data_IF_550542977384
#
_entry.id   IF_550542977384
#
_cell.length_a   1.000
_cell.length_b   1.000
_cell.length_c   1.000
_cell.angle_alpha   90.00
_cell.angle_beta   90.00
_cell.angle_gamma   90.00
#
_symmetry.space_group_name_H-M   'P 1'
#
loop_
_entity.id
_entity.type
_entity.pdbx_description
1 polymer ?
#
# COMPACT_ATOMS: atom_id res chain seq x y z
N UNK A 1 -19.49 -17.26 6.44
CA UNK A 1 -18.46 -16.70 5.71
C UNK A 1 -19.02 -15.44 4.58
N UNK A 2 -18.84 -14.44 4.10
CA UNK A 2 -19.19 -14.04 2.87
C UNK A 2 -18.85 -14.94 1.67
N UNK A 3 -19.74 -14.91 0.59
CA UNK A 3 -20.07 -15.81 -0.79
C UNK A 3 -18.50 -15.56 -1.66
N UNK A 4 -17.87 -14.40 -1.04
CA UNK A 4 -16.58 -13.87 -1.83
C UNK A 4 -15.74 -14.79 -1.57
N UNK A 5 -15.25 -14.81 -0.56
CA UNK A 5 -14.53 -15.15 0.39
C UNK A 5 -14.50 -17.41 0.24
N UNK A 6 -15.99 -17.30 -0.11
CA UNK A 6 -15.58 -19.06 -0.81
C UNK A 6 -15.28 -19.15 -2.58
N UNK A 7 -15.45 -18.11 -3.07
CA UNK A 7 -15.02 -18.47 -4.08
C UNK A 7 -13.52 -18.61 -5.01
N UNK A 8 -12.89 -18.16 -3.29
CA UNK A 8 -11.59 -17.83 -3.79
C UNK A 8 -10.12 -18.16 -2.77
N UNK A 9 -11.01 -19.44 -2.13
CA UNK A 9 -10.01 -19.55 -0.53
C UNK A 9 -8.82 -19.75 -0.43
N UNK A 10 -7.86 -19.92 -2.02
CA UNK A 10 -6.45 -19.98 -2.09
C UNK A 10 -5.94 -18.32 -1.94
N UNK A 11 -6.78 -17.33 -2.29
CA UNK A 11 -6.23 -16.12 -1.64
C UNK A 11 -6.08 -16.31 -0.29
N UNK A 12 -5.35 -16.26 0.85
CA UNK A 12 -4.81 -16.57 2.25
C UNK A 12 -4.68 -15.27 2.46
N UNK A 13 -5.76 -14.11 2.52
CA UNK A 13 -5.56 -12.52 2.50
C UNK A 13 -5.87 -12.57 4.44
N UNK A 14 -6.12 -13.56 5.16
CA UNK A 14 -6.35 -13.22 6.18
C UNK A 14 -5.27 -13.00 7.53
N UNK A 15 -4.01 -13.33 6.62
CA UNK A 15 -2.59 -12.74 7.38
C UNK A 15 -2.22 -11.34 7.05
N UNK A 16 -3.28 -10.55 6.50
CA UNK A 16 -2.82 -9.23 6.09
C UNK A 16 -3.50 -8.29 7.01
N UNK A 17 -4.02 -9.01 8.03
CA UNK A 17 -4.57 -7.66 9.13
C UNK A 17 -5.74 -6.91 8.60
N UNK A 18 -6.34 -6.94 7.76
CA UNK A 18 -7.47 -6.32 7.17
C UNK A 18 -9.10 -6.72 8.15
N UNK A 19 -8.97 -5.50 9.43
CA UNK A 19 -10.44 -5.37 9.62
C UNK A 19 -11.53 -4.83 8.67
N UNK A 20 -12.38 -5.75 7.95
CA UNK A 20 -13.30 -5.23 6.64
C UNK A 20 -14.72 -4.54 7.67
N UNK A 21 -14.32 -3.69 8.47
CA UNK A 21 -15.88 -2.48 8.63
C UNK A 21 -16.44 -3.01 7.62
N UNK A 22 -17.87 -3.14 7.47
CA UNK A 22 -19.18 -3.25 6.49
C UNK A 22 -19.73 -2.39 6.62
N UNK A 23 -19.13 -0.87 6.30
CA UNK A 23 -19.46 0.30 5.77
C UNK A 23 -21.13 0.11 4.81
N UNK A 24 -22.44 -0.07 5.77
CA UNK A 24 -23.21 0.06 4.86
C UNK A 24 -23.98 0.81 4.20
N UNK A 25 -22.98 1.75 3.47
CA UNK A 25 -22.98 2.71 2.53
C UNK A 25 -24.51 2.69 1.50
N UNK A 26 -25.63 3.29 1.75
CA UNK A 26 -26.44 3.36 0.89
C UNK A 26 -25.70 4.47 -0.04
N UNK A 27 -25.25 3.82 -1.01
CA UNK A 27 -25.45 4.79 -2.49
C UNK A 27 -26.59 5.70 -3.06
N UNK A 28 -26.26 6.93 -2.13
CA UNK A 28 -27.53 8.04 -3.17
C UNK A 28 -26.99 8.76 -3.90
N UNK A 29 -27.79 8.47 -5.15
CA UNK A 29 -27.85 9.09 -6.70
C UNK A 29 -27.11 10.65 -6.07
N UNK A 30 -25.57 10.84 -6.50
CA UNK A 30 -25.61 12.06 -6.80
C UNK A 30 -25.04 12.93 -7.83
N UNK A 31 -26.67 12.80 -8.04
CA UNK A 31 -26.53 14.11 -9.42
C UNK A 31 -27.76 15.78 -9.10
N UNK A 32 -26.72 16.36 -7.98
CA UNK A 32 -27.48 17.89 -8.61
C UNK A 32 -26.07 18.45 -8.45
N UNK A 33 -25.66 19.03 -9.83
CA UNK A 33 -24.07 19.66 -9.97
C UNK A 33 -24.83 21.41 -9.78
N UNK A 34 -24.71 21.48 -8.54
CA UNK A 34 -25.40 22.79 -8.07
C UNK A 34 -23.61 23.72 -8.61
N UNK A 35 -23.36 24.35 -9.47
CA UNK A 35 -22.55 25.30 -9.74
C UNK A 35 -23.13 26.44 -8.89
N UNK A 36 -22.01 27.03 -8.17
CA UNK A 36 -21.53 28.03 -7.39
C UNK A 36 -21.63 28.06 -5.99
N UNK A 37 -22.50 27.11 -4.97
CA UNK A 37 -22.14 27.02 -3.85
C UNK A 37 -21.18 25.64 -2.57
N UNK A 38 -20.23 25.21 -3.70
CA UNK A 38 -19.80 24.06 -2.91
C UNK A 38 -18.08 24.93 -2.61
N UNK A 39 -18.28 25.71 -1.99
CA UNK A 39 -16.43 25.81 -1.02
C UNK A 39 -16.22 23.93 -0.51
N UNK A 40 -16.53 22.97 -0.84
CA UNK A 40 -15.66 21.94 -1.03
C UNK A 40 -14.36 22.19 -0.82
N UNK A 41 -13.64 22.77 -0.18
CA UNK A 41 -12.09 23.24 -0.17
C UNK A 41 -11.37 21.59 -0.74
N UNK A 42 -11.29 21.37 -2.10
CA UNK A 42 -10.99 20.69 -3.24
C UNK A 42 -9.84 19.95 -2.21
N UNK A 43 -9.70 18.73 -1.90
CA UNK A 43 -8.98 18.00 -1.02
C UNK A 43 -7.79 18.29 -1.87
N UNK A 44 -6.77 19.01 -0.55
CA UNK A 44 -5.20 19.09 -1.34
C UNK A 44 -4.75 17.78 -2.15
N UNK A 45 -4.90 17.14 -3.33
CA UNK A 45 -4.53 15.76 -3.76
C UNK A 45 -3.18 15.63 -3.15
N UNK A 46 -3.17 15.37 -2.09
CA UNK A 46 -2.05 14.54 -0.95
C UNK A 46 -1.95 13.61 -2.04
N UNK A 47 -1.86 13.05 -3.41
CA UNK A 47 -1.38 12.16 -3.69
C UNK A 47 0.14 12.05 -3.24
N UNK A 48 0.47 10.98 -2.39
CA UNK A 48 1.57 10.92 -1.76
C UNK A 48 1.79 9.82 -3.29
N UNK A 49 1.96 9.64 -3.82
CA UNK A 49 2.58 8.52 -5.29
C UNK A 49 3.37 8.01 -4.73
N UNK A 50 4.46 8.68 -4.28
CA UNK A 50 5.76 7.72 -4.07
C UNK A 50 5.73 6.86 -3.19
N UNK A 51 6.54 5.63 -3.43
CA UNK A 51 6.65 4.54 -2.54
C UNK A 51 8.08 4.32 -2.60
N UNK A 52 8.73 3.25 -1.51
CA UNK A 52 9.86 2.61 -2.04
C UNK A 52 9.71 1.17 -1.89
N UNK A 53 10.23 0.63 -2.48
CA UNK A 53 9.97 -0.66 -2.68
C UNK A 53 11.37 -1.60 -2.05
N UNK A 54 11.51 -1.98 -0.86
CA UNK A 54 12.56 -2.68 -0.49
C UNK A 54 12.78 -4.32 -1.12
N UNK A 55 11.74 -4.92 -1.42
CA UNK A 55 11.88 -6.45 -1.81
C UNK A 55 10.76 -7.16 -2.31
N UNK A 56 10.69 -8.22 -2.70
CA UNK A 56 9.66 -8.81 -3.50
C UNK A 56 10.18 -10.46 -3.28
N UNK A 57 9.22 -11.07 -2.67
CA UNK A 57 9.15 -12.35 -2.04
C UNK A 57 8.18 -13.21 -2.79
N UNK A 58 8.70 -14.22 -3.13
CA UNK A 58 7.45 -15.70 -3.30
C UNK A 58 7.20 -16.20 -2.03
N UNK A 59 7.87 -16.08 -0.61
CA UNK A 59 6.96 -16.50 0.65
C UNK A 59 6.74 -15.46 1.43
N UNK A 60 5.72 -15.15 1.65
CA UNK A 60 5.17 -14.22 3.00
C UNK A 60 5.97 -14.22 4.47
N UNK A 61 6.24 -14.96 5.17
CA UNK A 61 7.42 -15.08 5.91
C UNK A 61 8.64 -14.66 5.73
N UNK A 62 9.14 -14.12 4.81
CA UNK A 62 10.17 -13.71 4.04
C UNK A 62 9.79 -12.19 4.00
N UNK A 63 8.83 -11.65 3.39
CA UNK A 63 8.22 -10.57 3.34
C UNK A 63 7.80 -9.68 4.76
N UNK A 64 7.68 -10.89 5.82
CA UNK A 64 7.31 -10.36 7.40
C UNK A 64 8.21 -9.77 7.79
N UNK A 65 9.40 -11.06 7.77
CA UNK A 65 10.48 -10.76 8.16
C UNK A 65 11.40 -8.91 7.63
N UNK A 66 11.30 -8.72 7.17
CA UNK A 66 12.12 -7.33 6.53
C UNK A 66 10.83 -6.88 6.70
N UNK A 67 9.58 -6.47 6.66
CA UNK A 67 8.40 -5.82 6.77
C UNK A 67 8.45 -5.18 8.47
N UNK A 68 8.80 -6.57 9.47
CA UNK A 68 8.89 -6.25 11.08
C UNK A 68 10.22 -5.72 11.33
N UNK A 69 11.35 -6.01 10.57
CA UNK A 69 12.36 -5.11 10.80
C UNK A 69 12.37 -3.59 10.50
N UNK A 70 12.19 -3.53 9.08
CA UNK A 70 11.67 -1.97 8.71
C UNK A 70 10.90 -1.20 9.50
N UNK A 71 9.97 -1.81 9.78
CA UNK A 71 8.69 -1.29 11.23
C UNK A 71 9.32 -1.02 12.32
N UNK A 72 10.41 -2.03 12.91
CA UNK A 72 10.97 -1.56 14.29
C UNK A 72 11.76 -0.29 14.29
N UNK A 73 12.06 0.35 13.09
CA UNK A 73 13.15 1.38 12.48
C UNK A 73 12.09 2.57 12.77
N UNK A 74 10.45 2.28 13.00
CA UNK A 74 9.67 3.61 12.62
C UNK A 74 9.04 3.92 11.35
N UNK A 75 9.37 3.10 10.36
CA UNK A 75 8.85 3.92 8.91
C UNK A 75 7.28 3.06 8.60
N UNK A 76 6.69 3.51 7.87
CA UNK A 76 5.22 2.84 7.56
C UNK A 76 5.75 1.95 6.88
N UNK A 77 5.31 1.11 6.96
CA UNK A 77 5.76 -0.17 6.01
C UNK A 77 4.02 -1.51 5.82
N UNK A 78 4.34 -1.61 4.16
CA UNK A 78 3.09 -2.92 3.75
C UNK A 78 3.57 -3.53 3.04
N UNK A 79 2.72 -4.50 3.61
CA UNK A 79 2.99 -5.49 1.87
C UNK A 79 1.94 -5.57 1.60
N UNK A 80 2.09 -5.87 -0.03
CA UNK A 80 0.98 -6.31 -1.32
C UNK A 80 1.86 -6.98 -1.94
N UNK A 81 0.47 -7.92 -2.77
CA UNK A 81 0.84 -8.89 -3.79
C UNK A 81 0.53 -7.97 -5.38
N UNK A 82 2.11 -9.04 -5.66
CA UNK A 82 1.63 -8.21 -7.11
C UNK A 82 2.00 -9.51 -8.02
N UNK A 83 1.19 -9.81 -8.99
CA UNK A 83 1.83 -10.68 -10.32
C UNK A 83 3.14 -10.45 -10.96
N UNK A 84 4.33 -11.05 -11.20
CA UNK A 84 5.05 -10.85 -11.50
C UNK A 84 5.63 -12.30 -12.71
N UNK A 85 5.49 -12.47 -13.51
CA UNK A 85 6.24 -13.64 -14.76
C UNK A 85 5.25 -14.67 -14.26
N UNK A 86 4.00 -14.79 -14.04
CA UNK A 86 3.33 -15.20 -13.38
C UNK A 86 3.31 -16.26 -12.11
N UNK A 87 4.03 -15.68 -11.38
CA UNK A 87 4.29 -15.82 -10.27
C UNK A 87 3.57 -14.46 -9.51
N UNK A 88 3.04 -14.76 -8.28
CA UNK A 88 2.38 -14.25 -7.07
C UNK A 88 3.87 -13.41 -6.08
N UNK A 89 4.19 -12.80 -5.63
CA UNK A 89 4.75 -11.96 -4.82
C UNK A 89 4.49 -11.17 -4.05
N UNK A 90 4.97 -11.48 -3.04
CA UNK A 90 4.77 -10.59 -1.71
C UNK A 90 6.04 -9.54 -1.75
N UNK A 91 5.65 -8.00 -2.05
CA UNK A 91 6.40 -7.37 -2.05
C UNK A 91 6.02 -5.93 -0.51
N UNK A 92 7.33 -5.99 -0.59
CA UNK A 92 7.30 -5.10 0.76
C UNK A 92 7.37 -4.08 0.24
N UNK A 93 6.91 -2.60 1.25
CA UNK A 93 7.01 -1.10 0.43
C UNK A 93 6.84 0.13 1.58
N UNK A 94 7.77 1.03 1.79
CA UNK A 94 7.46 2.09 2.67
C UNK A 94 6.40 2.86 1.92
N UNK A 95 5.34 3.46 2.72
CA UNK A 95 4.42 4.13 2.01
C UNK A 95 4.60 5.80 2.29
N UNK A 96 3.93 6.43 1.35
CA UNK A 96 3.43 7.52 1.28
C UNK A 96 4.37 9.02 1.33
N UNK A 97 5.06 9.07 0.00
CA UNK A 97 5.72 10.02 0.15
C UNK A 97 5.73 11.07 -0.80
N UNK A 98 5.50 12.65 -0.57
CA UNK A 98 4.87 13.55 -1.43
C UNK A 98 5.89 13.50 -2.92
N UNK A 99 7.49 13.30 -2.81
CA UNK A 99 7.78 13.04 -3.86
C UNK A 99 8.80 12.10 -4.26
N UNK A 100 10.17 11.70 -4.92
CA UNK A 100 10.54 11.17 -5.48
C UNK A 100 12.11 10.58 -4.65
N UNK A 101 12.01 12.31 -4.45
CA UNK A 101 13.42 12.86 -3.93
C UNK A 101 13.08 12.45 -2.38
N UNK A 102 12.35 12.27 -1.42
CA UNK A 102 12.38 12.14 -0.32
C UNK A 102 12.00 11.12 -0.14
N UNK A 103 11.13 10.01 -0.98
CA UNK A 103 11.29 8.38 -1.08
C UNK A 103 12.71 8.08 -1.61
N UNK A 104 13.17 8.67 -2.32
CA UNK A 104 14.76 8.40 -2.68
C UNK A 104 15.61 8.50 -1.29
N UNK A 105 15.32 9.42 -0.68
CA UNK A 105 16.34 9.95 0.46
C UNK A 105 16.36 8.55 1.29
N UNK A 106 14.73 8.74 1.85
CA UNK A 106 14.30 7.53 2.76
C UNK A 106 14.93 5.85 2.32
N UNK A 107 14.52 6.06 1.20
CA UNK A 107 15.68 4.29 0.59
C UNK A 107 16.82 4.25 0.94
N UNK A 108 17.53 5.41 0.72
CA UNK A 108 19.02 5.12 0.53
C UNK A 108 19.60 5.21 2.55
N UNK A 109 18.56 5.55 3.20
CA UNK A 109 18.76 5.72 5.06
C UNK A 109 18.71 4.15 4.58
N UNK A 110 17.73 3.75 4.40
CA UNK A 110 17.27 2.35 4.85
C UNK A 110 18.57 1.18 3.68
N UNK A 111 18.43 1.49 2.75
CA UNK A 111 19.72 0.67 2.42
C UNK A 111 20.98 0.93 3.08
N UNK A 112 21.36 1.84 3.59
CA UNK A 112 22.65 1.82 4.58
C UNK A 112 22.74 1.23 5.33
N UNK A 113 21.18 1.44 6.55
CA UNK A 113 21.23 0.60 7.66
C UNK A 113 20.76 -0.85 7.92
N UNK A 114 20.53 -0.93 6.79
CA UNK A 114 20.27 -2.55 6.66
C UNK A 114 20.43 -3.36 5.74
N UNK A 115 21.35 -2.80 4.46
CA UNK A 115 21.87 -3.32 3.31
C UNK A 115 20.78 -4.24 2.41
N UNK A 116 19.41 -3.68 2.52
CA UNK A 116 18.47 -3.74 1.54
C UNK A 116 18.21 -3.19 0.09
N UNK A 117 18.60 -3.40 -0.85
CA UNK A 117 18.34 -2.93 -2.44
C UNK A 117 17.00 -1.83 -2.24
N UNK A 118 16.52 -0.92 -2.76
CA UNK A 118 15.76 -0.81 -3.02
C UNK A 118 15.17 -0.24 -4.45
N UNK A 119 13.94 0.41 -4.34
CA UNK A 119 13.42 1.11 -5.77
C UNK A 119 12.70 2.02 -5.78
N UNK A 120 12.30 3.01 -6.14
CA UNK A 120 11.47 4.17 -5.66
C UNK A 120 10.42 3.92 -7.18
N UNK A 121 9.37 3.74 -6.73
CA UNK A 121 8.28 3.71 -8.07
C UNK A 121 7.34 4.64 -7.35
N UNK A 122 6.24 5.29 -8.60
CA UNK A 122 5.24 6.18 -9.11
C UNK A 122 3.97 5.60 -8.64
N UNK A 123 3.37 5.12 -7.62
CA UNK A 123 2.19 4.56 -7.15
C UNK A 123 0.58 5.65 -7.05
N UNK A 124 0.17 6.35 -7.99
CA UNK A 124 -1.11 6.99 -7.14
C UNK A 124 -2.10 6.26 -6.55
N UNK A 125 -3.00 6.85 -5.40
CA UNK A 125 -3.69 6.11 -5.08
C UNK A 125 -5.71 6.19 -6.78
#
# INVERSE_FOLDING_TARGET
>A
VSKIKARNSELQVDHYGFNMQRFDLKFRKLTSKDEGKTNASIAQDLSQPWVVQLGAFGKYDNAKRLKNMIKNAGYPVEIVEVMSNGKRLHVVRVVRFNSEHEAGNVGKKIKAQYGVNYRVLKRPK
#
